data_IF_172797356667
#
_entry.id   IF_172797356667
#
_cell.length_a   1.000
_cell.length_b   1.000
_cell.length_c   1.000
_cell.angle_alpha   90.00
_cell.angle_beta   90.00
_cell.angle_gamma   90.00
#
_symmetry.space_group_name_H-M   'P 1'
#
loop_
_entity.id
_entity.type
_entity.pdbx_description
1 polymer ?
#
# COMPACT_ATOMS: atom_id res chain seq x y z
N UNK A 1 5.25 -19.54 -21.22
CA UNK A 1 5.15 -19.96 -19.82
C UNK A 1 5.33 -21.81 -19.68
N UNK A 2 6.20 -22.35 -19.06
CA UNK A 2 6.14 -23.86 -18.88
C UNK A 2 4.92 -24.20 -18.28
N UNK A 3 4.63 -25.54 -18.54
CA UNK A 3 3.00 -25.70 -17.94
C UNK A 3 3.71 -26.32 -16.14
N UNK A 4 4.52 -26.23 -15.53
CA UNK A 4 4.92 -26.51 -14.17
C UNK A 4 4.87 -24.78 -13.62
N UNK A 5 5.50 -23.97 -14.51
CA UNK A 5 4.77 -22.70 -13.69
C UNK A 5 3.56 -21.95 -13.86
N UNK A 6 2.88 -22.41 -14.76
CA UNK A 6 1.40 -22.06 -14.65
C UNK A 6 0.62 -22.81 -13.38
N UNK A 7 1.27 -23.90 -13.74
CA UNK A 7 0.50 -24.55 -12.37
C UNK A 7 1.19 -24.55 -10.70
N UNK A 8 2.22 -23.44 -10.80
CA UNK A 8 2.61 -23.14 -9.52
C UNK A 8 2.26 -21.53 -9.25
N UNK A 9 1.61 -20.61 -10.68
CA UNK A 9 1.19 -19.74 -10.08
C UNK A 9 -0.10 -19.76 -10.02
N UNK A 10 -1.19 -20.45 -10.36
CA UNK A 10 -2.09 -21.13 -9.56
C UNK A 10 -2.35 -21.36 -8.36
N UNK A 11 -1.83 -22.36 -7.96
CA UNK A 11 -1.22 -22.63 -6.74
C UNK A 11 -1.17 -21.65 -6.16
N UNK A 12 -0.27 -20.34 -5.77
CA UNK A 12 0.48 -19.97 -5.13
C UNK A 12 -0.96 -18.90 -4.77
N UNK A 13 -1.37 -18.21 -6.33
CA UNK A 13 -3.05 -17.61 -6.26
C UNK A 13 -3.43 -17.71 -5.23
N UNK A 14 -4.42 -19.12 -5.30
CA UNK A 14 -5.20 -20.14 -4.20
C UNK A 14 -4.33 -19.76 -2.69
N UNK A 15 -3.11 -20.04 -2.52
CA UNK A 15 -2.22 -19.83 -0.85
C UNK A 15 -2.31 -18.31 -0.78
N UNK A 16 -2.17 -17.24 -1.90
CA UNK A 16 -1.92 -15.83 -1.32
C UNK A 16 -3.36 -15.59 -1.35
N UNK A 17 -4.64 -15.66 -1.63
CA UNK A 17 -6.09 -15.46 -1.14
C UNK A 17 -6.40 -16.03 0.22
N UNK A 18 -5.98 -17.24 0.39
CA UNK A 18 -6.25 -18.06 1.08
C UNK A 18 -5.76 -16.73 2.59
N UNK A 19 -4.39 -16.95 2.50
CA UNK A 19 -3.09 -16.22 3.44
C UNK A 19 -3.49 -14.83 4.03
N UNK A 20 -3.80 -14.25 2.57
CA UNK A 20 -3.94 -12.87 2.99
C UNK A 20 -5.19 -12.62 4.10
N UNK A 21 -6.56 -13.31 3.40
CA UNK A 21 -7.67 -13.41 4.36
C UNK A 21 -7.53 -13.82 5.92
N UNK A 22 -6.64 -13.94 6.40
CA UNK A 22 -6.19 -14.56 7.84
C UNK A 22 -6.37 -12.90 7.88
N UNK A 23 -5.34 -11.46 7.37
CA UNK A 23 -5.75 -10.80 8.16
C UNK A 23 -7.14 -9.90 7.91
N UNK A 24 -7.82 -10.25 7.48
CA UNK A 24 -9.10 -9.80 7.16
C UNK A 24 -9.90 -9.62 8.11
N UNK A 25 -10.46 -8.62 9.03
CA UNK A 25 -11.40 -8.94 10.86
C UNK A 25 -10.54 -10.53 11.13
N UNK A 26 -9.40 -10.03 11.65
CA UNK A 26 -8.99 -10.97 12.52
C UNK A 26 -9.59 -11.67 14.13
N UNK A 27 -10.59 -11.38 14.09
CA UNK A 27 -11.60 -11.38 15.72
C UNK A 27 -10.66 -12.65 16.34
N UNK A 28 -10.38 -13.33 15.69
CA UNK A 28 -10.06 -14.80 16.60
C UNK A 28 -8.39 -14.49 17.27
N UNK A 29 -8.01 -13.70 17.19
CA UNK A 29 -6.58 -13.71 16.94
C UNK A 29 -6.10 -12.28 18.30
N UNK A 30 -5.41 -12.50 19.20
CA UNK A 30 -5.17 -11.45 20.63
C UNK A 30 -3.82 -11.37 20.41
N UNK A 31 -3.43 -10.14 20.63
CA UNK A 31 -2.43 -9.73 20.57
C UNK A 31 -1.91 -9.09 21.78
N UNK A 32 -1.39 -9.60 22.69
CA UNK A 32 -1.00 -8.66 23.93
C UNK A 32 0.67 -8.00 23.66
N UNK A 33 0.63 -7.00 24.21
CA UNK A 33 1.51 -5.99 24.01
C UNK A 33 2.35 -5.05 25.72
N UNK A 34 2.84 -6.53 26.58
CA UNK A 34 3.15 -5.96 28.08
C UNK A 34 3.63 -4.90 28.06
N UNK A 35 4.68 -4.44 27.36
CA UNK A 35 5.52 -3.31 27.19
C UNK A 35 4.91 -2.06 27.38
N UNK A 36 3.86 -2.16 26.33
CA UNK A 36 3.24 -1.38 26.59
C UNK A 36 1.54 -1.05 27.28
N UNK A 37 1.24 -2.17 28.30
CA UNK A 37 0.45 -2.58 29.25
C UNK A 37 -0.69 -2.73 28.52
N UNK A 38 -1.06 -3.40 27.33
CA UNK A 38 -2.41 -3.17 26.46
C UNK A 38 -2.23 -4.77 26.07
N UNK A 39 -3.44 -5.61 25.68
CA UNK A 39 -3.61 -6.70 24.85
C UNK A 39 -4.55 -6.12 23.80
N UNK A 40 -4.52 -6.23 22.75
CA UNK A 40 -5.53 -5.91 21.41
C UNK A 40 -6.69 -7.12 21.32
N UNK A 41 -7.38 -6.58 20.90
CA UNK A 41 -8.78 -7.47 20.25
C UNK A 41 -9.41 -7.21 18.52
N UNK A 42 -8.98 -7.69 17.58
CA UNK A 42 -9.16 -7.13 16.62
C UNK A 42 -10.75 -7.17 16.30
N UNK A 43 -11.64 -5.88 15.63
CA UNK A 43 -12.44 -5.93 15.42
C UNK A 43 -12.97 -6.20 14.03
N UNK A 44 -14.04 -6.69 13.72
CA UNK A 44 -14.58 -6.68 12.31
C UNK A 44 -14.50 -5.23 11.35
N UNK A 45 -14.09 -5.69 10.17
CA UNK A 45 -13.66 -4.51 9.32
C UNK A 45 -11.71 -4.28 9.39
N UNK A 46 -11.52 -4.50 10.85
CA UNK A 46 -9.73 -4.23 10.69
C UNK A 46 -9.44 -5.22 9.61
N UNK A 47 -8.12 -4.28 9.21
CA UNK A 47 -6.96 -5.27 8.83
C UNK A 47 -5.81 -5.00 8.48
N UNK A 48 -5.01 -6.24 9.10
CA UNK A 48 -3.42 -6.36 10.08
C UNK A 48 -2.51 -6.23 8.63
N UNK A 49 -1.82 -5.75 9.08
CA UNK A 49 -0.63 -5.93 7.73
C UNK A 49 0.07 -7.60 7.92
N UNK A 50 0.34 -7.43 9.14
CA UNK A 50 1.07 -8.79 9.59
C UNK A 50 -0.23 -10.20 10.32
N UNK A 51 -0.41 -10.79 10.39
CA UNK A 51 -1.25 -11.75 11.30
C UNK A 51 -0.09 -12.58 12.79
N UNK A 52 1.22 -12.27 12.19
CA UNK A 52 1.90 -12.93 13.23
C UNK A 52 2.19 -12.53 14.47
N UNK A 53 2.22 -12.55 15.62
CA UNK A 53 2.26 -12.35 16.95
C UNK A 53 4.11 -11.72 17.39
N UNK A 54 4.49 -10.98 16.59
CA UNK A 54 5.75 -10.56 16.39
C UNK A 54 6.13 -9.66 17.78
N UNK A 55 7.07 -9.42 18.01
CA UNK A 55 8.12 -8.51 18.82
C UNK A 55 9.42 -8.05 18.85
N UNK A 56 9.10 -7.29 17.95
CA UNK A 56 10.54 -6.61 17.12
C UNK A 56 11.96 -7.54 16.97
N UNK A 57 11.50 -8.72 17.67
CA UNK A 57 12.83 -9.98 17.00
C UNK A 57 12.48 -11.28 16.94
N UNK A 58 12.45 -12.44 16.31
CA UNK A 58 13.45 -11.43 14.68
C UNK A 58 12.44 -10.78 14.03
N UNK A 59 11.06 -11.22 13.97
CA UNK A 59 10.19 -10.01 12.95
C UNK A 59 9.54 -8.67 13.54
N UNK A 60 9.48 -7.93 13.06
CA UNK A 60 8.32 -6.38 13.38
C UNK A 60 7.06 -6.98 14.01
N UNK A 61 6.48 -6.14 15.04
CA UNK A 61 4.98 -6.13 15.20
C UNK A 61 4.23 -5.40 14.06
N UNK A 62 3.74 -6.19 13.18
CA UNK A 62 2.46 -5.55 12.08
C UNK A 62 1.63 -5.80 12.78
N UNK A 63 1.26 -6.21 13.57
CA UNK A 63 -0.06 -6.48 14.44
C UNK A 63 -1.01 -5.08 14.09
N UNK A 64 -0.76 -3.91 13.57
CA UNK A 64 -1.87 -2.91 13.02
C UNK A 64 -2.58 -2.89 11.95
N UNK A 65 -3.50 -1.78 11.93
CA UNK A 65 -4.35 -1.68 10.83
C UNK A 65 -3.69 -0.48 10.15
N UNK A 66 -3.03 -0.41 9.09
CA UNK A 66 -2.49 0.88 8.24
C UNK A 66 -3.09 0.95 6.98
N UNK A 67 -3.80 2.15 7.24
CA UNK A 67 -4.44 3.07 6.37
C UNK A 67 -4.27 2.78 4.56
N UNK A 68 -3.02 2.52 4.62
CA UNK A 68 -2.39 2.29 3.26
C UNK A 68 -2.39 0.86 2.64
N UNK A 69 -2.21 -0.53 3.70
CA UNK A 69 -2.33 -1.64 3.36
C UNK A 69 -3.05 -1.89 3.37
N UNK A 70 -4.43 -1.49 4.08
CA UNK A 70 -6.13 -1.95 4.06
C UNK A 70 -6.41 -1.79 2.99
N UNK A 71 -6.09 -0.63 2.77
CA UNK A 71 -6.76 0.19 1.03
C UNK A 71 -6.43 -0.67 -0.41
N UNK A 72 -4.66 -1.25 -0.52
CA UNK A 72 -4.40 -2.51 -1.00
C UNK A 72 -4.80 -3.59 -0.99
N UNK A 73 -5.25 -4.33 0.38
CA UNK A 73 -5.55 -5.41 0.58
C UNK A 73 -7.21 -5.57 0.21
N UNK A 74 -8.31 -4.76 0.38
CA UNK A 74 -9.33 -4.01 0.50
C UNK A 74 -9.74 -4.14 -1.25
N UNK A 75 -8.88 -3.98 -2.52
CA UNK A 75 -9.19 -3.94 -3.22
C UNK A 75 -8.26 -4.95 -3.81
N UNK A 76 -7.57 -5.96 -3.70
CA UNK A 76 -7.51 -7.48 -3.59
C UNK A 76 -8.32 -8.34 -3.84
N UNK A 77 -9.47 -7.60 -2.97
CA UNK A 77 -10.65 -8.54 -2.33
C UNK A 77 -11.80 -7.84 -3.61
N UNK A 78 -12.08 -7.21 -3.62
CA UNK A 78 -12.35 -6.56 -5.11
C UNK A 78 -12.37 -7.65 -6.21
N UNK A 79 -10.75 -7.82 -6.35
CA UNK A 79 -10.54 -8.35 -7.85
C UNK A 79 -10.69 -10.25 -7.87
N UNK A 80 -10.65 -10.39 -6.44
CA UNK A 80 -11.09 -11.69 -5.83
C UNK A 80 -12.51 -11.58 -6.07
N UNK A 81 -13.57 -10.91 -5.79
CA UNK A 81 -15.01 -10.86 -6.19
C UNK A 81 -15.19 -10.77 -7.70
N UNK A 82 -14.76 -10.42 -8.26
CA UNK A 82 -14.72 -10.16 -9.83
C UNK A 82 -14.68 -11.29 -10.50
N UNK A 83 -13.35 -11.97 -10.45
CA UNK A 83 -13.22 -13.45 -10.69
C UNK A 83 -13.78 -14.26 -10.22
N UNK A 84 -14.44 -13.97 -9.62
CA UNK A 84 -15.84 -15.12 -8.95
C UNK A 84 -14.91 -16.04 -7.77
N UNK A 85 -13.59 -16.06 -7.41
CA UNK A 85 -13.00 -17.17 -6.62
C UNK A 85 -13.46 -16.42 -4.73
N UNK A 86 -14.31 -15.40 -4.79
CA UNK A 86 -14.71 -15.09 -3.46
C UNK A 86 -16.04 -14.16 -3.53
N UNK A 87 -17.05 -15.01 -3.09
CA UNK A 87 -18.49 -14.72 -3.22
C UNK A 87 -19.25 -14.07 -2.36
N UNK A 88 -20.14 -14.29 -2.11
CA UNK A 88 -20.78 -12.85 -1.19
C UNK A 88 -20.07 -12.60 0.39
N UNK A 89 -19.48 -13.30 0.55
CA UNK A 89 -18.04 -12.70 2.04
C UNK A 89 -17.64 -11.52 1.68
N UNK A 90 -16.51 -11.46 0.20
CA UNK A 90 -16.13 -10.55 -0.32
C UNK A 90 -16.84 -9.24 0.12
N UNK A 91 -18.39 -8.78 -0.02
CA UNK A 91 -19.37 -7.87 -0.13
C UNK A 91 -19.51 -7.61 1.60
N UNK A 92 -19.29 -8.77 2.43
CA UNK A 92 -19.53 -9.07 4.06
C UNK A 92 -18.26 -8.10 4.61
N UNK A 93 -16.87 -8.32 3.94
CA UNK A 93 -15.96 -8.02 4.65
C UNK A 93 -15.77 -6.32 3.84
N UNK A 94 -15.83 -6.23 2.78
CA UNK A 94 -16.20 -4.77 2.24
C UNK A 94 -16.98 -3.71 3.40
N UNK A 95 -17.98 -3.82 3.58
CA UNK A 95 -18.96 -3.72 4.29
C UNK A 95 -18.54 -3.34 5.88
N UNK A 96 -17.82 -4.46 6.35
CA UNK A 96 -17.45 -4.08 7.26
C UNK A 96 -16.10 -3.21 7.57
N UNK A 97 -15.36 -3.06 6.28
CA UNK A 97 -14.04 -1.99 6.47
C UNK A 97 -14.59 -0.97 6.12
N UNK A 98 -16.02 -0.40 5.57
CA UNK A 98 -16.56 0.61 5.52
C UNK A 98 -17.01 1.42 6.97
N UNK A 99 -17.35 0.18 7.78
CA UNK A 99 -18.07 0.63 9.11
C UNK A 99 -16.70 0.85 9.90
N UNK A 100 -15.71 -0.02 10.23
CA UNK A 100 -14.83 0.24 10.71
C UNK A 100 -13.67 1.46 10.52
N UNK A 101 -13.96 1.73 8.91
CA UNK A 101 -13.44 2.93 8.44
C UNK A 101 -14.04 4.13 9.05
N UNK A 102 -15.30 4.26 9.36
CA UNK A 102 -15.95 5.11 9.36
C UNK A 102 -15.80 5.26 11.27
N UNK A 103 -16.01 4.18 11.76
CA UNK A 103 -15.74 4.28 13.40
C UNK A 103 -14.26 5.01 13.49
N UNK A 104 -13.36 4.88 12.89
CA UNK A 104 -11.95 5.34 13.44
C UNK A 104 -11.92 6.98 13.14
N UNK A 105 -13.39 7.27 12.15
CA UNK A 105 -13.43 9.26 12.18
C UNK A 105 -13.55 10.05 13.54
N UNK A 106 -13.84 8.88 15.00
CA UNK A 106 -14.45 9.56 15.77
C UNK A 106 -13.48 9.44 17.12
N UNK A 107 -11.83 9.10 16.60
CA UNK A 107 -11.07 8.89 17.40
C UNK A 107 -10.87 10.39 17.55
N UNK A 108 -9.91 10.50 19.32
CA UNK A 108 -9.88 11.58 19.50
C UNK A 108 -8.55 11.86 20.73
N UNK A 109 -7.84 12.14 20.28
CA UNK A 109 -6.26 11.59 21.01
C UNK A 109 -6.05 12.58 22.48
N UNK A 110 -7.24 13.46 22.19
CA UNK A 110 -7.27 14.08 23.96
C UNK A 110 -8.04 13.68 25.10
N UNK A 111 -9.06 12.74 24.61
CA UNK A 111 -9.64 11.64 25.31
C UNK A 111 -9.04 10.59 26.13
N UNK A 112 -7.38 10.02 25.15
CA UNK A 112 -6.30 9.13 25.62
C UNK A 112 -5.65 9.90 26.25
N UNK A 113 -5.13 10.99 26.28
CA UNK A 113 -4.29 11.95 27.25
C UNK A 113 -5.04 11.92 28.68
N UNK A 114 -6.71 12.59 28.35
CA UNK A 114 -7.28 12.66 29.71
C UNK A 114 -7.15 11.54 30.59
N UNK A 115 -7.45 10.39 30.08
CA UNK A 115 -8.10 8.87 30.60
C UNK A 115 -5.91 8.16 30.82
N UNK A 116 -5.33 9.11 32.05
CA UNK A 116 -4.10 8.78 32.68
C UNK A 116 -3.78 7.06 32.86
N UNK A 117 -4.98 6.23 33.13
CA UNK A 117 -4.71 4.53 34.15
C UNK A 117 -3.82 3.81 32.89
N UNK A 118 -3.73 4.00 31.16
CA UNK A 118 -3.39 3.55 30.64
C UNK A 118 -1.57 3.44 30.94
N UNK A 119 -1.19 4.55 31.27
CA UNK A 119 0.14 4.43 31.87
C UNK A 119 1.03 4.24 32.71
N UNK A 120 0.09 3.84 33.92
CA UNK A 120 0.55 3.41 34.72
C UNK A 120 1.03 1.36 34.56
N UNK A 121 0.03 1.06 33.46
CA UNK A 121 0.53 -0.26 32.88
C UNK A 121 1.69 -0.28 31.82
N UNK A 122 1.97 0.98 31.55
CA UNK A 122 3.42 0.99 30.84
C UNK A 122 4.39 0.68 31.28
N UNK A 123 5.50 -0.66 30.59
CA UNK A 123 6.86 -0.43 31.48
C UNK A 123 7.47 0.60 31.31
N UNK A 124 8.64 0.85 32.10
CA UNK A 124 9.20 1.76 32.56
C UNK A 124 10.42 2.03 30.92
N UNK A 125 10.62 0.79 30.83
CA UNK A 125 11.80 1.03 29.55
C UNK A 125 10.67 1.23 28.19
N UNK A 126 9.71 0.77 28.21
CA UNK A 126 8.80 1.41 27.14
C UNK A 126 8.43 3.26 27.22
N UNK A 127 8.32 3.53 28.56
CA UNK A 127 7.88 5.02 28.27
C UNK A 127 8.76 5.97 27.11
N UNK A 128 9.81 5.46 26.39
CA UNK A 128 10.69 6.34 25.46
C UNK A 128 9.96 6.15 24.22
N UNK A 129 9.18 4.89 24.09
CA UNK A 129 8.19 4.55 22.75
C UNK A 129 6.85 5.34 22.66
N UNK A 130 6.44 5.82 23.44
CA UNK A 130 5.34 6.79 23.44
C UNK A 130 5.22 7.76 22.86
N UNK A 131 4.09 8.12 22.30
CA UNK A 131 3.74 9.63 21.77
C UNK A 131 3.82 10.29 22.74
N UNK A 132 4.22 11.61 22.04
CA UNK A 132 3.96 13.05 23.40
C UNK A 132 2.57 12.89 22.80
N UNK A 133 2.14 14.03 24.63
CA UNK A 133 0.85 14.12 24.50
C UNK A 133 0.34 15.28 23.84
N UNK A 134 1.31 16.08 23.45
CA UNK A 134 1.20 17.44 22.14
C UNK A 134 1.17 16.72 21.03
N UNK A 135 1.58 15.66 21.03
CA UNK A 135 0.97 14.54 19.37
C UNK A 135 -0.42 13.90 19.29
N UNK A 136 -0.66 13.37 20.74
CA UNK A 136 -1.22 12.88 20.95
C UNK A 136 -2.52 14.02 20.75
N UNK A 137 -2.80 15.02 21.55
CA UNK A 137 -3.52 16.18 21.32
C UNK A 137 -3.94 16.76 20.16
N UNK A 138 -3.31 16.81 19.22
CA UNK A 138 -3.36 17.07 17.61
C UNK A 138 -3.73 15.96 16.99
N UNK A 139 -4.51 14.79 17.25
CA UNK A 139 -4.99 13.79 16.88
C UNK A 139 -6.25 13.94 17.11
N UNK A 140 -7.02 14.58 16.00
CA UNK A 140 -8.96 14.68 15.99
C UNK A 140 -9.50 15.70 14.58
N UNK A 141 -10.66 15.32 14.30
CA UNK A 141 -10.86 15.52 12.93
C UNK A 141 -10.02 14.90 12.14
N UNK A 142 -9.77 15.97 10.75
CA UNK A 142 -9.27 15.48 9.94
C UNK A 142 -7.68 14.81 10.34
N UNK A 143 -7.33 14.88 11.22
CA UNK A 143 -5.50 14.47 12.09
C UNK A 143 -5.96 13.14 11.78
N UNK A 144 -7.21 12.67 12.04
CA UNK A 144 -7.17 11.29 11.69
C UNK A 144 -7.30 10.31 10.84
N UNK A 145 -7.46 10.94 9.58
CA UNK A 145 -7.72 10.65 8.23
C UNK A 145 -5.84 10.27 7.92
N UNK A 146 -4.84 10.98 8.81
CA UNK A 146 -3.51 11.56 8.47
C UNK A 146 -2.15 10.34 9.61
N UNK A 147 -3.82 9.69 9.64
CA UNK A 147 -2.25 8.58 11.06
C UNK A 147 -1.73 7.70 9.92
N UNK A 148 -0.87 6.91 10.13
CA UNK A 148 -0.19 5.99 9.40
C UNK A 148 -1.16 4.72 9.82
N UNK A 149 -1.07 4.58 11.12
CA UNK A 149 -2.13 3.17 11.60
C UNK A 149 -2.68 3.71 12.77
N UNK A 150 -3.61 2.54 12.96
CA UNK A 150 -4.16 2.27 14.00
C UNK A 150 -4.37 1.07 14.97
N UNK A 151 -5.05 0.82 16.01
CA UNK A 151 -4.64 -0.82 16.58
C UNK A 151 -5.65 -0.70 16.13
N UNK A 152 -6.22 -2.93 15.56
CA UNK A 152 -7.24 -3.58 14.70
C UNK A 152 -8.55 -3.27 15.68
N UNK A 153 -8.22 -2.79 16.75
CA UNK A 153 -9.96 -3.02 18.13
C UNK A 153 -9.90 -1.61 17.41
N UNK A 154 -9.90 -0.74 17.02
CA UNK A 154 -10.45 0.58 16.54
C UNK A 154 -9.80 1.16 17.51
N UNK A 155 -8.82 1.55 18.24
CA UNK A 155 -7.93 2.55 19.03
C UNK A 155 -6.48 3.10 18.56
N UNK A 156 -6.60 4.27 18.96
CA UNK A 156 -5.04 4.83 18.66
C UNK A 156 -3.85 4.34 19.16
N UNK A 157 -3.24 4.19 17.61
CA UNK A 157 -1.51 3.77 18.23
C UNK A 157 -0.96 4.72 19.06
N UNK A 158 -0.83 4.58 20.27
CA UNK A 158 0.35 5.56 21.20
C UNK A 158 1.37 5.30 21.29
N UNK A 159 1.89 4.24 20.51
CA UNK A 159 3.70 4.25 19.98
C UNK A 159 4.18 5.55 18.97
N UNK A 160 5.49 5.98 19.57
CA UNK A 160 5.51 6.89 18.66
C UNK A 160 6.33 5.97 17.51
N UNK A 161 5.82 7.03 16.38
CA UNK A 161 5.86 6.68 14.24
C UNK A 161 5.62 7.46 13.99
N UNK A 162 6.57 7.17 12.88
CA UNK A 162 6.01 8.53 11.57
C UNK A 162 4.84 8.77 10.96
N UNK A 163 4.95 9.87 11.14
CA UNK A 163 3.01 10.85 11.05
C UNK A 163 3.27 12.08 10.26
N UNK A 164 2.47 12.88 10.07
CA UNK A 164 2.03 12.42 9.16
C UNK A 164 1.59 11.49 7.66
N UNK A 165 0.53 10.69 7.31
CA UNK A 165 1.01 9.87 6.32
C UNK A 165 -0.16 10.21 5.31
N UNK A 166 -0.60 10.86 3.77
CA UNK A 166 -1.59 11.42 3.02
C UNK A 166 -1.91 10.33 1.95
N UNK A 167 -1.26 9.14 2.35
CA UNK A 167 -1.36 8.20 1.24
C UNK A 167 -3.12 7.51 1.50
N UNK A 168 -2.75 6.92 2.69
CA UNK A 168 -3.57 6.21 3.12
C UNK A 168 -5.57 6.97 2.42
N UNK A 169 -5.76 8.02 2.67
CA UNK A 169 -7.18 8.37 2.84
C UNK A 169 -7.26 8.03 0.80
N UNK A 170 -6.34 8.73 -0.02
CA UNK A 170 -6.70 8.45 -1.58
C UNK A 170 -6.33 7.16 -2.24
N UNK A 171 -5.91 6.26 -1.48
CA UNK A 171 -5.84 4.96 -1.71
C UNK A 171 -7.37 4.21 -0.94
N UNK A 172 -7.59 4.41 -0.45
CA UNK A 172 -9.20 4.15 0.65
C UNK A 172 -10.04 4.61 -0.03
N UNK A 173 -10.18 5.49 -0.97
CA UNK A 173 -11.04 6.46 -1.78
C UNK A 173 -10.71 5.61 -2.90
N UNK A 174 -10.28 5.21 -3.31
CA UNK A 174 -9.94 4.59 -5.03
C UNK A 174 -10.36 3.00 -4.85
N UNK A 175 -9.84 2.62 -3.82
CA UNK A 175 -10.66 1.13 -3.29
C UNK A 175 -12.31 0.53 -3.54
N UNK A 176 -12.80 2.03 -2.59
CA UNK A 176 -14.12 2.08 -2.47
C UNK A 176 -14.98 2.62 -3.46
N UNK A 177 -14.12 3.07 -4.57
CA UNK A 177 -14.80 3.62 -5.37
C UNK A 177 -14.72 3.00 -6.51
N UNK A 178 -13.80 1.88 -6.61
CA UNK A 178 -13.34 0.75 -7.73
C UNK A 178 -14.78 0.07 -7.09
N UNK A 179 -15.32 -0.34 -5.95
CA UNK A 179 -16.28 -1.64 -5.46
C UNK A 179 -17.27 -1.16 -5.75
N UNK A 180 -17.33 0.01 -6.20
CA UNK A 180 -19.26 0.64 -6.33
C UNK A 180 -19.16 0.60 -7.89
N UNK A 181 -18.19 0.73 -8.64
CA UNK A 181 -18.12 0.03 -10.08
C UNK A 181 -18.57 -1.33 -10.50
N UNK A 182 -17.91 -2.71 -9.69
CA UNK A 182 -18.02 -3.87 -9.53
C UNK A 182 -19.43 -3.74 -8.87
N UNK A 183 -20.04 -3.75 -7.43
CA UNK A 183 -21.21 -3.95 -7.12
C UNK A 183 -22.33 -2.86 -6.92
N UNK A 184 -23.59 -3.33 -7.00
CA UNK A 184 -24.31 -1.85 -6.11
C UNK A 184 -24.94 -2.28 -4.98
N UNK A 185 -24.78 -0.85 -4.13
CA UNK A 185 -25.12 -1.40 -2.59
C UNK A 185 -26.55 -0.56 -2.48
N UNK A 186 -26.92 -0.94 -1.45
CA UNK A 186 -28.53 0.13 -0.68
C UNK A 186 -28.62 -0.09 0.54
N UNK A 187 -29.36 1.07 0.99
CA UNK A 187 -29.46 1.19 1.99
C UNK A 187 -29.08 2.14 3.22
N UNK A 188 -28.41 1.40 3.97
CA UNK A 188 -27.22 2.04 5.14
C UNK A 188 -26.20 1.34 4.24
N UNK A 189 -25.70 0.78 3.87
CA UNK A 189 -24.25 0.78 3.48
C UNK A 189 -23.94 1.57 2.30
N UNK A 190 -24.69 1.72 1.25
CA UNK A 190 -24.82 2.96 0.18
C UNK A 190 -24.55 4.34 0.87
N UNK A 191 -25.56 4.83 1.81
CA UNK A 191 -24.95 5.93 2.44
C UNK A 191 -23.69 5.80 3.42
N UNK A 192 -23.28 5.06 3.92
CA UNK A 192 -21.69 4.75 4.60
C UNK A 192 -20.65 4.94 3.42
N UNK A 193 -20.88 4.25 2.50
CA UNK A 193 -19.84 4.17 1.12
C UNK A 193 -20.07 5.93 0.90
N UNK A 194 -20.41 6.44 0.17
CA UNK A 194 -20.80 7.51 0.17
C UNK A 194 -20.16 9.05 1.02
N UNK A 195 -20.89 8.03 2.57
CA UNK A 195 -19.48 9.31 3.14
C UNK A 195 -18.52 9.34 3.75
N UNK A 196 -18.01 7.47 3.40
CA UNK A 196 -16.47 7.88 3.79
C UNK A 196 -15.83 7.75 2.32
N UNK A 197 -15.81 7.91 1.08
CA UNK A 197 -15.18 8.18 -0.28
C UNK A 197 -15.46 10.23 -0.18
N UNK A 198 -16.48 10.51 0.57
CA UNK A 198 -16.08 12.05 0.28
C UNK A 198 -15.81 12.80 1.19
N UNK A 199 -15.65 11.76 2.73
CA UNK A 199 -13.97 12.35 3.81
C UNK A 199 -13.50 12.24 3.21
N UNK A 200 -12.53 11.32 2.33
CA UNK A 200 -11.37 10.91 2.03
C UNK A 200 -11.16 11.68 1.20
N UNK A 201 -12.07 12.23 -0.14
CA UNK A 201 -11.93 13.06 -1.39
C UNK A 201 -11.66 14.24 -0.62
N UNK A 202 -12.32 14.80 0.33
CA UNK A 202 -11.81 16.15 0.98
C UNK A 202 -11.18 16.20 1.56
N UNK A 203 -10.51 15.47 2.17
CA UNK A 203 -9.14 15.23 3.43
C UNK A 203 -7.95 15.47 1.59
N UNK A 204 -8.06 14.88 0.55
CA UNK A 204 -7.22 14.69 0.01
C UNK A 204 -6.88 15.84 -0.71
N UNK A 205 -8.23 16.67 -1.39
CA UNK A 205 -8.54 17.68 -1.45
C UNK A 205 -7.81 19.01 -0.81
N UNK A 206 -7.67 18.66 0.22
CA UNK A 206 -7.36 19.69 1.60
C UNK A 206 -5.85 19.65 1.82
N UNK A 207 -5.04 18.63 1.49
CA UNK A 207 -3.86 18.30 2.22
C UNK A 207 -2.56 17.51 1.32
N UNK A 208 -3.28 17.52 0.41
CA UNK A 208 -2.42 17.02 -0.98
C UNK A 208 -0.84 18.13 -1.15
N UNK A 209 -1.01 19.01 -0.58
CA UNK A 209 -0.02 20.49 -0.62
C UNK A 209 1.41 19.82 0.08
N UNK A 210 0.53 19.98 1.54
CA UNK A 210 1.06 19.27 2.64
C UNK A 210 2.45 18.21 3.00
N UNK A 211 3.86 18.74 3.40
CA UNK A 211 4.38 17.68 3.52
C UNK A 211 4.21 16.31 4.61
N UNK A 212 3.79 15.40 3.83
CA UNK A 212 3.58 14.09 4.86
C UNK A 212 4.96 13.01 4.76
N UNK A 213 4.79 11.97 5.52
CA UNK A 213 5.92 11.06 5.48
C UNK A 213 5.51 10.34 4.20
N UNK A 214 6.66 9.08 3.43
CA UNK A 214 6.53 8.36 2.66
C UNK A 214 5.36 7.12 2.95
N UNK A 215 5.78 6.64 2.02
CA UNK A 215 5.52 5.20 1.38
C UNK A 215 5.72 4.33 3.04
N UNK A 216 7.17 4.25 3.12
CA UNK A 216 8.34 3.42 3.53
C UNK A 216 8.54 4.17 5.25
N UNK A 217 7.52 5.69 5.48
CA UNK A 217 7.74 6.13 6.51
C UNK A 217 9.25 6.71 7.33
N UNK A 218 9.90 6.95 6.32
CA UNK A 218 11.48 7.74 6.96
C UNK A 218 11.93 9.00 6.78
N UNK A 219 11.04 9.85 5.49
CA UNK A 219 11.33 10.91 5.69
C UNK A 219 10.12 11.81 4.76
N UNK A 220 10.17 13.32 5.33
CA UNK A 220 9.43 14.14 5.43
C UNK A 220 9.11 14.95 3.96
N UNK A 221 8.49 15.20 2.98
CA UNK A 221 8.38 15.88 2.01
C UNK A 221 6.73 15.69 1.27
N UNK A 222 7.06 16.25 0.06
CA UNK A 222 6.05 15.19 -0.96
C UNK A 222 6.70 14.43 -1.80
N UNK A 223 5.75 13.46 -2.05
CA UNK A 223 6.28 12.14 -2.62
C UNK A 223 5.45 11.99 -3.76
N UNK A 224 6.19 11.38 -4.64
CA UNK A 224 5.31 11.26 -6.12
C UNK A 224 4.59 10.12 -6.23
N UNK A 225 4.80 9.07 -4.86
CA UNK A 225 3.59 8.11 -5.16
C UNK A 225 2.24 8.77 -4.18
N UNK A 226 2.58 9.29 -3.28
CA UNK A 226 1.25 10.32 -2.58
C UNK A 226 0.40 11.44 -3.75
N UNK A 227 1.27 11.80 -4.44
CA UNK A 227 0.49 12.76 -5.13
C UNK A 227 0.28 11.96 -6.47
N UNK A 228 0.60 10.98 -7.25
CA UNK A 228 0.02 10.23 -7.86
C UNK A 228 -1.21 9.54 -7.65
N UNK A 229 -1.26 8.66 -6.44
CA UNK A 229 -3.05 8.07 -5.92
C UNK A 229 -3.89 9.38 -5.53
N UNK A 230 -2.99 10.77 -5.29
CA UNK A 230 -4.28 11.96 -4.70
C UNK A 230 -5.07 12.25 -6.36
N UNK A 231 -4.16 12.17 -6.95
CA UNK A 231 -4.39 12.84 -8.37
C UNK A 231 -5.70 11.86 -8.92
N UNK A 232 -5.42 10.49 -8.87
CA UNK A 232 -5.77 9.61 -9.02
C UNK A 232 -7.47 9.23 -8.56
N UNK A 233 -7.25 9.26 -6.71
CA UNK A 233 -8.54 9.71 -6.37
C UNK A 233 -9.41 11.11 -6.65
N UNK A 234 -8.78 11.78 -6.86
CA UNK A 234 -9.65 13.21 -6.79
C UNK A 234 -10.14 12.77 -8.50
N UNK A 235 -9.59 12.44 -9.42
CA UNK A 235 -10.30 12.45 -10.78
C UNK A 235 -11.53 11.23 -10.87
N UNK A 236 -11.38 10.43 -10.63
CA UNK A 236 -12.26 8.95 -9.81
C UNK A 236 -13.27 9.52 -9.31
N UNK A 237 -13.10 10.36 -8.12
CA UNK A 237 -14.14 10.85 -7.05
C UNK A 237 -14.76 11.71 -8.03
N UNK A 238 -14.33 12.81 -8.54
CA UNK A 238 -14.89 13.55 -9.32
C UNK A 238 -15.59 12.79 -10.79
N UNK A 239 -15.44 11.90 -11.30
CA UNK A 239 -16.60 11.58 -12.13
C UNK A 239 -17.86 10.77 -10.98
N UNK A 240 -17.78 9.93 -10.28
CA UNK A 240 -18.52 9.43 -9.06
C UNK A 240 -19.37 10.57 -8.40
N UNK A 241 -18.74 11.96 -8.38
CA UNK A 241 -19.69 12.67 -8.08
C UNK A 241 -20.77 13.73 -9.28
N UNK A 242 -19.99 13.61 -10.53
CA UNK A 242 -20.63 14.19 -11.38
C UNK A 242 -22.03 12.74 -12.00
N UNK A 243 -21.87 11.46 -11.45
CA UNK A 243 -22.92 10.55 -11.36
C UNK A 243 -23.72 11.29 -10.14
N UNK A 244 -23.00 11.42 -9.13
CA UNK A 244 -24.04 12.14 -8.30
C UNK A 244 -24.80 13.10 -8.02
N UNK A 245 -24.94 13.82 -9.15
CA UNK A 245 -25.68 15.21 -9.18
C UNK A 245 -25.07 16.49 -8.33
N UNK A 246 -23.67 16.48 -8.42
CA UNK A 246 -22.23 17.13 -8.03
C UNK A 246 -21.63 18.03 -8.47
N UNK A 247 -21.70 18.20 -10.00
CA UNK A 247 -20.68 19.01 -11.30
C UNK A 247 -20.01 19.80 -10.98
N UNK A 248 -20.42 20.37 -9.82
CA UNK A 248 -19.80 21.96 -9.25
C UNK A 248 -18.24 21.36 -9.01
N UNK A 249 -18.49 20.71 -7.63
CA UNK A 249 -17.54 19.44 -6.83
C UNK A 249 -16.77 18.93 -7.52
N UNK A 250 -17.39 18.12 -8.67
CA UNK A 250 -16.61 17.50 -9.46
C UNK A 250 -15.70 18.40 -10.51
N UNK A 251 -16.25 19.35 -11.14
CA UNK A 251 -15.00 20.28 -11.35
C UNK A 251 -14.02 20.56 -10.84
N UNK A 252 -14.48 20.85 -9.19
CA UNK A 252 -13.00 21.92 -8.32
C UNK A 252 -12.52 20.60 -8.09
N UNK A 253 -12.49 19.29 -8.41
CA UNK A 253 -11.59 18.17 -8.10
C UNK A 253 -10.99 17.38 -9.19
N UNK A 254 -11.79 17.30 -10.36
CA UNK A 254 -11.15 17.50 -11.73
C UNK A 254 -9.67 18.66 -11.63
N UNK A 255 -10.24 19.64 -11.80
CA UNK A 255 -8.86 20.50 -12.13
C UNK A 255 -7.94 20.71 -10.52
N UNK A 256 -8.44 20.44 -9.73
CA UNK A 256 -7.16 20.28 -8.48
C UNK A 256 -6.26 18.50 -9.08
N UNK A 257 -7.04 17.73 -9.58
CA UNK A 257 -5.95 16.37 -9.77
C UNK A 257 -4.98 16.86 -11.38
N UNK A 258 -5.81 17.88 -11.95
CA UNK A 258 -4.70 18.76 -12.96
C UNK A 258 -3.60 19.25 -12.71
N UNK A 259 -3.79 20.44 -11.27
CA UNK A 259 -2.63 20.95 -10.50
C UNK A 259 -1.71 19.96 -10.30
N UNK A 260 -2.11 18.54 -9.75
CA UNK A 260 -1.35 17.38 -9.01
C UNK A 260 -0.27 17.24 -9.73
N UNK A 261 -0.94 16.67 -11.22
CA UNK A 261 -0.22 15.91 -12.74
C UNK A 261 0.38 16.56 -13.00
N UNK A 262 0.57 18.00 -13.13
CA UNK A 262 1.69 18.97 -13.07
C UNK A 262 2.60 19.30 -12.78
N UNK A 263 3.13 19.29 -11.02
CA UNK A 263 3.60 19.08 -9.87
C UNK A 263 4.18 17.89 -10.55
N UNK A 264 3.69 17.05 -10.59
CA UNK A 264 4.15 15.27 -10.93
C UNK A 264 5.51 15.64 -12.42
N UNK A 265 5.36 15.94 -13.38
CA UNK A 265 5.77 15.94 -14.18
C UNK A 265 7.50 16.93 -13.73
N UNK A 266 7.44 17.66 -12.59
CA UNK A 266 8.31 18.18 -12.10
C UNK A 266 9.91 17.06 -11.15
N UNK A 267 8.88 16.02 -10.92
CA UNK A 267 9.44 15.30 -10.71
C UNK A 267 10.16 14.28 -11.64
N UNK A 268 10.26 14.72 -12.61
CA UNK A 268 11.45 14.21 -14.07
C UNK A 268 12.50 14.52 -13.62
N UNK A 269 13.57 13.75 -14.08
CA UNK A 269 14.90 14.22 -13.96
C UNK A 269 15.59 13.69 -15.48
N UNK A 270 15.71 14.65 -16.62
CA UNK A 270 16.18 14.23 -17.46
C UNK A 270 17.19 13.98 -17.65
N UNK A 271 18.48 14.04 -16.89
CA UNK A 271 19.75 14.12 -17.22
C UNK A 271 20.29 12.70 -16.39
N UNK A 272 19.19 12.15 -15.44
CA UNK A 272 19.48 11.08 -14.29
C UNK A 272 18.68 9.63 -15.61
N UNK A 273 17.45 10.49 -16.48
CA UNK A 273 16.52 9.56 -16.95
C UNK A 273 15.63 8.73 -15.95
N UNK A 274 15.10 9.31 -14.97
CA UNK A 274 14.12 8.66 -14.16
C UNK A 274 13.28 9.96 -13.30
N UNK A 275 12.37 9.32 -12.96
CA UNK A 275 11.62 10.17 -12.09
C UNK A 275 12.03 9.80 -10.84
N UNK A 276 12.48 11.01 -9.92
CA UNK A 276 12.37 11.36 -8.57
C UNK A 276 11.09 10.61 -7.61
N UNK A 277 11.40 10.10 -6.56
CA UNK A 277 10.41 9.38 -5.66
C UNK A 277 9.76 10.31 -4.84
N UNK A 278 10.58 11.65 -4.60
CA UNK A 278 10.44 12.70 -3.20
C UNK A 278 11.25 13.88 -3.68
N UNK A 279 10.33 14.63 -3.11
CA UNK A 279 11.35 16.11 -2.83
C UNK A 279 11.10 16.32 -1.02
N UNK A 280 12.59 16.78 -0.75
CA UNK A 280 12.12 16.94 0.98
C UNK A 280 11.65 18.30 1.31
N UNK A 281 10.98 17.81 2.37
CA UNK A 281 10.28 19.12 3.26
C UNK A 281 12.02 20.34 3.58
N UNK A 282 12.90 19.65 3.80
CA UNK A 282 14.15 20.56 4.38
C UNK A 282 14.73 21.02 2.92
N UNK A 283 14.13 20.80 1.51
CA UNK A 283 14.87 21.24 0.25
C UNK A 283 16.10 20.88 -0.17
N UNK A 284 16.55 19.90 0.53
CA UNK A 284 17.99 18.56 0.65
C UNK A 284 17.88 17.90 -0.61
N UNK A 285 18.26 17.28 -1.09
CA UNK A 285 17.51 16.04 -1.93
C UNK A 285 18.47 14.80 -1.28
N UNK A 286 17.47 13.67 -1.65
CA UNK A 286 17.21 12.52 -0.89
C UNK A 286 18.18 11.74 -1.64
N UNK A 287 18.99 10.84 -0.87
CA UNK A 287 19.46 9.48 -1.34
C UNK A 287 18.61 8.68 -1.46
N UNK A 288 17.46 8.81 -1.40
CA UNK A 288 16.35 7.43 -2.01
C UNK A 288 15.69 7.84 -3.14
N UNK A 289 16.67 9.22 -3.91
CA UNK A 289 15.25 9.42 -5.16
C UNK A 289 14.61 8.59 -6.16
N UNK A 290 15.40 7.20 -6.52
CA UNK A 290 15.49 6.00 -7.64
C UNK A 290 14.40 5.11 -6.46
N UNK A 291 13.48 4.90 -6.40
CA UNK A 291 12.78 4.27 -5.62
C UNK A 291 11.21 3.88 -6.49
N UNK A 292 10.77 2.29 -5.99
CA UNK A 292 10.03 1.56 -7.00
C UNK A 292 8.59 1.74 -6.15
N UNK A 293 8.68 2.94 -5.24
CA UNK A 293 7.19 3.68 -5.18
C UNK A 293 6.86 4.23 -6.49
N UNK A 294 7.73 4.60 -7.33
CA UNK A 294 7.17 5.60 -8.07
C UNK A 294 6.33 4.48 -9.39
N UNK A 295 7.04 2.93 -9.53
CA UNK A 295 6.11 2.55 -10.21
C UNK A 295 5.04 1.94 -9.65
N UNK A 296 5.02 1.28 -8.15
CA UNK A 296 3.68 1.32 -7.47
C UNK A 296 2.37 2.06 -7.36
N UNK A 297 3.48 3.91 -8.03
CA UNK A 297 2.32 4.85 -7.88
C UNK A 297 1.24 4.60 -8.99
N UNK A 298 1.98 4.00 -10.30
CA UNK A 298 1.16 3.84 -11.26
C UNK A 298 0.53 2.63 -11.78
N UNK A 299 1.11 1.65 -10.98
CA UNK A 299 -0.12 0.87 -10.69
C UNK A 299 -1.23 0.55 -9.73
N UNK A 300 -1.14 1.66 -8.64
CA UNK A 300 -2.06 1.72 -7.82
C UNK A 300 -3.09 2.66 -8.65
N UNK A 301 -2.43 4.04 -8.93
CA UNK A 301 -3.07 4.78 -9.74
C UNK A 301 -4.00 4.35 -10.67
N UNK A 302 -3.80 3.32 -11.37
CA UNK A 302 -4.21 3.02 -12.37
C UNK A 302 -4.99 3.92 -13.86
N UNK A 303 -4.00 5.05 -14.12
CA UNK A 303 -4.80 5.71 -14.91
C UNK A 303 -5.13 5.60 -16.49
N UNK A 304 -5.19 6.21 -17.19
CA UNK A 304 -5.69 5.33 -18.91
C UNK A 304 -4.65 6.59 -19.26
N UNK A 305 -4.17 7.77 -18.94
CA UNK A 305 -3.67 8.76 -19.60
C UNK A 305 -2.00 8.61 -20.09
N UNK A 306 -1.18 9.24 -21.37
CA UNK A 306 -0.06 9.07 -21.78
C UNK A 306 0.63 9.72 -20.87
N UNK A 307 0.74 9.94 -19.49
CA UNK A 307 1.53 10.51 -18.47
C UNK A 307 1.62 10.19 -17.12
N UNK A 308 2.45 9.35 -16.32
CA UNK A 308 2.14 9.15 -15.15
C UNK A 308 1.27 7.82 -14.77
N UNK A 309 1.46 7.25 -15.62
CA UNK A 309 0.85 5.79 -16.24
C UNK A 309 2.01 4.52 -16.78
N UNK A 310 1.44 3.16 -16.65
CA UNK A 310 2.06 2.43 -17.61
C UNK A 310 2.35 2.93 -18.48
N UNK A 311 1.42 3.61 -19.43
CA UNK A 311 2.10 4.05 -20.78
C UNK A 311 3.36 4.72 -21.06
N UNK A 312 3.62 6.06 -19.90
CA UNK A 312 4.54 6.96 -20.06
C UNK A 312 5.99 6.04 -20.35
N UNK A 313 6.11 6.81 -21.78
CA UNK A 313 7.60 6.32 -21.44
C UNK A 313 9.06 6.47 -20.42
N UNK A 314 9.00 7.76 -19.57
CA UNK A 314 9.46 8.32 -18.60
C UNK A 314 9.15 7.14 -16.92
N UNK A 315 8.48 6.69 -17.69
CA UNK A 315 8.08 5.62 -16.32
C UNK A 315 8.58 4.08 -16.70
N UNK A 316 8.55 3.58 -18.17
CA UNK A 316 9.50 2.83 -18.47
C UNK A 316 11.00 2.81 -18.45
N UNK A 317 11.53 3.99 -18.80
CA UNK A 317 12.83 4.51 -17.90
C UNK A 317 12.92 4.63 -16.90
N UNK A 318 12.25 4.42 -16.36
CA UNK A 318 12.32 4.50 -14.58
C UNK A 318 12.63 3.30 -14.04
N UNK A 319 11.71 2.40 -14.30
CA UNK A 319 12.12 1.12 -14.25
C UNK A 319 13.30 0.42 -14.81
N UNK A 320 13.08 0.67 -15.97
CA UNK A 320 15.00 0.10 -16.22
C UNK A 320 15.98 0.42 -15.50
N UNK A 321 15.73 1.91 -14.92
CA UNK A 321 16.72 2.27 -14.30
C UNK A 321 17.23 1.52 -12.35
N UNK A 322 15.80 1.55 -12.24
CA UNK A 322 15.92 0.65 -11.30
C UNK A 322 16.12 -1.05 -11.27
N UNK A 323 15.55 -1.81 -12.02
CA UNK A 323 16.45 -3.21 -12.40
C UNK A 323 18.24 -3.12 -12.32
N UNK A 324 18.55 -1.63 -13.21
CA UNK A 324 20.04 -1.75 -13.68
C UNK A 324 20.63 -1.72 -11.90
N UNK A 325 20.27 -0.85 -11.37
CA UNK A 325 20.55 -0.54 -10.00
C UNK A 325 20.21 -1.95 -8.57
N UNK A 326 19.18 -2.53 -8.79
CA UNK A 326 19.14 -3.87 -8.14
C UNK A 326 19.83 -5.23 -8.86
N UNK A 327 20.14 -5.41 -10.01
CA UNK A 327 20.82 -6.02 -11.46
C UNK A 327 22.24 -6.06 -10.45
N UNK A 328 23.04 -5.28 -10.21
CA UNK A 328 24.21 -4.56 -9.20
C UNK A 328 24.49 -5.02 -7.97
N UNK A 329 23.28 -4.69 -6.94
CA UNK A 329 23.45 -4.43 -5.62
C UNK A 329 22.98 -5.62 -5.36
N UNK A 330 22.37 -6.10 -5.75
CA UNK A 330 21.88 -7.60 -5.02
C UNK A 330 22.70 -8.73 -5.34
N UNK A 331 23.70 -9.40 -4.34
CA UNK A 331 24.07 -10.91 -4.91
C UNK A 331 23.30 -11.89 -5.28
N UNK A 332 21.89 -12.32 -4.77
CA UNK A 332 21.03 -13.01 -5.15
C UNK A 332 20.72 -12.69 -6.89
N UNK A 333 20.26 -11.35 -7.45
CA UNK A 333 20.73 -11.80 -8.99
C UNK A 333 21.83 -11.49 -9.57
N UNK A 334 23.12 -11.37 -9.35
CA UNK A 334 24.48 -11.84 -9.90
C UNK A 334 24.22 -13.35 -10.72
N UNK A 335 23.86 -14.40 -10.01
CA UNK A 335 23.62 -16.05 -10.59
C UNK A 335 22.26 -16.17 -10.87
N UNK A 336 21.11 -15.40 -11.11
CA UNK A 336 19.78 -15.62 -11.67
C UNK A 336 19.61 -16.30 -13.26
N UNK A 337 19.37 -17.26 -13.23
CA UNK A 337 18.72 -17.86 -14.06
C UNK A 337 18.26 -17.06 -15.70
N UNK A 338 18.61 -17.24 -16.98
CA UNK A 338 18.06 -15.97 -18.05
C UNK A 338 16.68 -16.04 -17.97
N UNK A 339 15.56 -17.13 -17.29
CA UNK A 339 14.55 -16.70 -17.43
C UNK A 339 13.82 -15.98 -15.89
N UNK A 340 14.54 -15.75 -14.86
CA UNK A 340 14.56 -15.23 -14.27
C UNK A 340 14.70 -13.14 -14.15
N UNK A 341 13.71 -12.34 -13.75
CA UNK A 341 13.78 -11.20 -13.67
C UNK A 341 14.92 -10.56 -12.63
N UNK A 342 15.46 -9.30 -12.33
CA UNK A 342 15.98 -9.04 -11.36
C UNK A 342 15.01 -8.69 -10.15
N UNK A 343 15.27 -9.53 -8.88
CA UNK A 343 14.97 -9.55 -7.46
C UNK A 343 14.77 -8.11 -7.20
N UNK A 344 13.67 -7.06 -7.16
CA UNK A 344 13.87 -5.97 -6.79
C UNK A 344 13.34 -5.21 -5.30
N UNK A 345 14.15 -4.04 -5.12
CA UNK A 345 14.05 -3.40 -3.68
C UNK A 345 13.14 -2.70 -3.24
N UNK A 346 13.25 -1.47 -2.68
CA UNK A 346 12.51 0.10 -2.00
C UNK A 346 13.46 0.79 -3.00
N UNK A 347 14.44 1.31 -2.85
CA UNK A 347 15.67 1.58 -3.28
C UNK A 347 17.04 1.45 -2.61
N UNK A 348 17.87 2.10 -3.82
CA UNK A 348 19.41 1.87 -3.44
C UNK A 348 20.19 2.18 -2.04
N UNK A 349 20.88 1.02 -1.22
CA UNK A 349 21.51 1.39 0.08
C UNK A 349 20.22 1.27 1.00
N UNK A 350 19.09 0.84 1.10
CA UNK A 350 17.72 -0.04 1.77
C UNK A 350 18.68 -0.96 2.93
N UNK A 351 18.58 -0.46 4.07
CA UNK A 351 19.26 -0.90 5.69
C UNK A 351 18.36 -1.80 6.62
N UNK A 352 16.85 -1.69 6.03
CA UNK A 352 15.78 -2.20 6.73
C UNK A 352 15.76 -3.83 6.95
N UNK A 353 16.04 -4.67 8.07
CA UNK A 353 16.09 -6.01 8.02
C UNK A 353 17.63 -6.70 7.44
N UNK A 354 17.19 -6.89 6.44
CA UNK A 354 17.91 -7.61 5.15
C UNK A 354 18.38 -6.28 4.29
N UNK A 355 17.98 -5.40 4.23
CA UNK A 355 17.49 -4.34 2.68
C UNK A 355 17.33 -4.90 1.89
N UNK A 356 16.11 -5.51 1.68
CA UNK A 356 15.59 -5.97 0.58
C UNK A 356 16.26 -7.45 -0.43
N UNK A 357 15.60 -8.11 -1.26
CA UNK A 357 14.64 -7.79 -2.01
C UNK A 357 13.67 -7.77 -1.29
N UNK A 358 12.18 -7.71 -2.00
CA UNK A 358 10.99 -7.07 -1.66
C UNK A 358 9.63 -7.92 -2.07
N UNK A 359 9.07 -9.19 -2.11
CA UNK A 359 7.97 -9.22 -2.88
C UNK A 359 7.27 -8.65 -2.90
N UNK A 360 6.53 -7.69 -2.57
CA UNK A 360 5.89 -6.59 -3.23
C UNK A 360 6.21 -5.80 -4.57
N UNK A 361 7.78 -5.26 -3.89
CA UNK A 361 8.51 -4.17 -5.03
C UNK A 361 8.46 -5.51 -6.47
N UNK A 362 8.82 -6.70 -6.42
CA UNK A 362 9.20 -7.91 -7.56
C UNK A 362 7.92 -7.83 -8.37
N UNK A 363 6.89 -7.92 -7.28
CA UNK A 363 5.84 -8.08 -8.27
C UNK A 363 5.23 -7.04 -8.73
N UNK A 364 5.15 -5.94 -7.80
CA UNK A 364 4.67 -4.81 -8.52
C UNK A 364 5.37 -4.63 -10.15
N UNK A 365 6.95 -4.92 -10.06
CA UNK A 365 7.38 -4.51 -11.52
C UNK A 365 6.74 -5.39 -12.53
N UNK A 366 6.19 -7.00 -11.97
CA UNK A 366 5.69 -7.60 -12.91
C UNK A 366 4.47 -7.17 -13.08
N UNK A 367 3.59 -6.48 -12.49
CA UNK A 367 1.90 -6.12 -12.66
C UNK A 367 1.97 -4.58 -13.55
N UNK A 368 3.14 -4.27 -13.22
CA UNK A 368 3.48 -2.99 -13.97
C UNK A 368 3.92 -3.34 -15.71
N UNK A 369 4.46 -4.57 -15.59
CA UNK A 369 5.24 -4.96 -17.31
C UNK A 369 3.71 -5.45 -17.66
N UNK A 370 2.67 -6.30 -17.29
CA UNK A 370 1.48 -6.88 -17.70
C UNK A 370 0.48 -6.15 -18.20
N UNK A 371 0.13 -4.72 -17.37
CA UNK A 371 -0.35 -3.40 -17.75
C UNK A 371 0.13 -2.55 -18.96
N UNK A 372 1.64 -2.51 -18.97
CA UNK A 372 2.08 -2.07 -19.99
C UNK A 372 1.63 -2.84 -21.31
N UNK A 373 1.58 -4.19 -21.84
CA UNK A 373 1.65 -5.18 -22.06
C UNK A 373 0.34 -4.67 -22.64
N UNK A 374 -1.05 -4.53 -22.26
CA UNK A 374 -2.52 -4.28 -22.98
C UNK A 374 -2.33 -3.12 -24.00
N UNK A 375 -1.51 -1.94 -23.67
CA UNK A 375 -1.28 -0.98 -24.27
C UNK A 375 0.13 -0.48 -25.33
N UNK A 376 0.80 -1.69 -25.38
CA UNK A 376 2.20 -1.58 -26.10
C UNK A 376 2.11 -2.24 -27.51
N UNK A 377 2.46 -1.95 -28.69
CA UNK A 377 2.95 -2.88 -29.92
C UNK A 377 3.62 -4.20 -29.88
N UNK A 378 4.57 -3.75 -28.72
CA UNK A 378 5.67 -5.02 -28.16
C UNK A 378 4.87 -5.91 -26.77
N UNK A 379 4.13 -5.94 -26.97
CA UNK A 379 3.03 -6.57 -25.53
C UNK A 379 3.64 -7.79 -25.20
N UNK A 380 3.92 -8.77 -26.41
CA UNK A 380 5.04 -10.08 -26.13
C UNK A 380 6.21 -9.67 -25.25
N UNK A 381 7.21 -8.62 -24.96
CA UNK A 381 8.80 -8.37 -25.06
C UNK A 381 8.26 -7.58 -22.88
N UNK A 382 6.83 -7.11 -23.31
CA UNK A 382 6.52 -7.14 -21.56
C UNK A 382 6.20 -7.85 -21.05
N UNK A 383 4.94 -8.67 -21.21
CA UNK A 383 4.76 -9.81 -21.13
C UNK A 383 6.03 -11.35 -20.44
N UNK A 384 6.88 -11.56 -21.22
CA UNK A 384 8.31 -11.57 -21.09
C UNK A 384 9.01 -11.50 -19.75
N UNK A 385 8.85 -10.36 -20.04
CA UNK A 385 9.47 -9.62 -18.91
C UNK A 385 8.87 -9.49 -17.39
N UNK A 386 7.82 -9.48 -17.36
CA UNK A 386 6.86 -9.74 -16.12
C UNK A 386 6.57 -11.24 -15.71
N UNK A 387 6.57 -11.89 -16.59
CA UNK A 387 6.96 -13.49 -16.53
C UNK A 387 8.02 -13.80 -15.99
N UNK A 388 9.00 -13.21 -16.06
CA UNK A 388 10.82 -12.85 -15.56
C UNK A 388 10.68 -12.54 -14.05
N UNK A 389 10.39 -11.34 -13.85
CA UNK A 389 9.58 -11.11 -12.56
C UNK A 389 8.93 -11.91 -11.17
N UNK A 390 7.90 -12.90 -12.07
CA UNK A 390 7.11 -14.05 -11.43
C UNK A 390 7.99 -15.13 -11.45
N UNK A 391 9.18 -16.04 -11.92
CA UNK A 391 10.11 -16.56 -12.13
C UNK A 391 11.01 -16.29 -10.99
N UNK A 392 11.50 -14.73 -10.18
CA UNK A 392 12.10 -14.47 -9.24
C UNK A 392 11.63 -14.82 -7.84
N UNK A 393 10.37 -14.58 -8.07
CA UNK A 393 9.57 -14.73 -6.97
C UNK A 393 9.23 -16.26 -6.39
N UNK A 394 9.03 -17.08 -7.48
CA UNK A 394 8.75 -18.20 -7.83
C UNK A 394 10.20 -18.85 -6.62
N UNK A 395 11.64 -18.52 -7.45
CA UNK A 395 12.52 -18.80 -6.97
C UNK A 395 13.37 -18.77 -5.21
N UNK A 396 12.27 -17.67 -4.39
CA UNK A 396 11.97 -16.98 -3.49
C UNK A 396 11.16 -17.66 -2.42
N UNK A 397 10.24 -18.47 -3.05
CA UNK A 397 8.69 -18.16 -2.45
C UNK A 397 9.03 -20.06 -1.91
N UNK A 398 9.02 -20.90 -0.09
CA UNK A 398 9.19 -21.65 -0.01
C UNK A 398 7.86 -22.63 -0.49
N UNK A 399 7.73 -23.75 0.06
CA UNK A 399 7.16 -24.92 -0.65
C UNK A 399 5.57 -24.30 -0.36
N UNK A 400 5.56 -24.20 1.47
CA UNK A 400 4.70 -23.68 1.87
C UNK A 400 3.26 -22.31 1.25
N UNK A 401 4.31 -21.54 0.27
CA UNK A 401 3.85 -20.24 -0.62
C UNK A 401 3.92 -19.46 0.42
N UNK A 402 4.34 -19.22 1.43
CA UNK A 402 4.49 -18.01 2.37
C UNK A 402 5.06 -16.76 1.56
N UNK A 403 4.42 -15.93 1.81
CA UNK A 403 5.00 -14.46 1.54
C UNK A 403 5.18 -13.52 2.70
N UNK A 404 6.57 -13.51 2.82
CA UNK A 404 6.62 -12.45 3.85
C UNK A 404 7.39 -11.19 3.00
N UNK A 405 7.41 -9.73 3.93
CA UNK A 405 7.96 -8.33 3.37
C UNK A 405 9.15 -9.04 2.23
N UNK A 406 10.24 -9.02 3.03
CA UNK A 406 11.47 -9.07 2.39
C UNK A 406 11.84 -10.85 1.73
N UNK A 407 12.75 -10.60 0.96
CA UNK A 407 13.64 -12.15 0.72
C UNK A 407 15.16 -11.79 1.11
N UNK A 408 15.95 -12.08 1.41
CA UNK A 408 17.28 -12.13 1.66
C UNK A 408 18.20 -11.80 1.01
N UNK A 409 18.67 -10.37 0.48
CA UNK A 409 19.06 -10.03 -1.09
C UNK A 409 21.05 -10.76 -0.77
N UNK A 410 20.92 -11.55 -0.36
CA UNK A 410 22.65 -12.33 -0.30
C UNK A 410 22.37 -13.86 -0.43
N UNK A 411 21.38 -14.39 0.39
CA UNK A 411 20.45 -15.41 0.59
C UNK A 411 19.26 -16.43 -0.13
N UNK A 412 18.31 -15.15 -0.33
CA UNK A 412 17.08 -15.50 -0.34
C UNK A 412 16.51 -15.87 0.37
N UNK A 413 16.37 -16.41 1.82
CA UNK A 413 15.50 -16.47 2.81
C UNK A 413 14.77 -15.44 2.91
N UNK A 414 13.14 -16.04 3.51
CA UNK A 414 12.37 -14.64 4.07
C UNK A 414 13.01 -14.11 5.58
N UNK A 415 12.22 -12.58 5.34
CA UNK A 415 13.15 -12.43 6.32
C UNK A 415 12.20 -11.14 6.47
N UNK A 416 11.94 -9.99 7.23
CA UNK A 416 11.18 -8.91 8.20
C UNK A 416 9.84 -9.83 8.29
N UNK A 417 8.62 -8.92 8.16
CA UNK A 417 7.19 -8.91 8.38
C UNK A 417 6.77 -10.42 7.80
N UNK A 418 6.33 -11.68 8.74
CA UNK A 418 6.16 -13.00 8.00
C UNK A 418 4.61 -12.96 7.40
N UNK A 419 3.78 -13.48 6.36
CA UNK A 419 2.72 -13.10 5.91
C UNK A 419 2.42 -12.08 6.01
N UNK A 420 2.77 -11.35 4.84
CA UNK A 420 2.92 -9.80 4.62
C UNK A 420 1.61 -9.43 4.25
N UNK A 421 0.28 -9.04 4.46
CA UNK A 421 -0.86 -8.67 3.71
C UNK A 421 -0.81 -8.04 2.20
N UNK A 422 -0.19 -7.24 1.88
CA UNK A 422 0.46 -6.73 0.85
C UNK A 422 1.20 -7.52 0.26
N UNK A 423 2.16 -8.16 0.53
CA UNK A 423 2.69 -8.82 0.00
C UNK A 423 1.95 -10.05 -1.17
N UNK A 424 0.84 -10.37 -0.13
CA UNK A 424 0.03 -11.64 -0.96
C UNK A 424 -1.01 -10.78 -1.86
N UNK A 425 -1.18 -9.87 -1.53
CA UNK A 425 -2.44 -8.10 -2.92
C UNK A 425 -1.73 -8.15 -3.95
N UNK A 426 -0.57 -7.95 -3.64
CA UNK A 426 0.35 -7.44 -5.23
C UNK A 426 0.47 -9.03 -5.92
N UNK A 427 0.72 -10.44 -5.22
CA UNK A 427 0.35 -11.53 -6.40
C UNK A 427 -0.77 -11.60 -6.81
N UNK A 428 -1.93 -11.17 -6.16
CA UNK A 428 -3.30 -11.26 -6.82
C UNK A 428 -3.11 -10.67 -7.31
N UNK A 429 -3.26 -9.16 -7.50
CA UNK A 429 -3.40 -7.96 -8.27
C UNK A 429 -2.34 -7.96 -9.27
N UNK A 430 -1.01 -8.67 -9.54
CA UNK A 430 -0.08 -9.16 -10.87
C UNK A 430 -1.06 -10.13 -11.22
N UNK A 431 -1.37 -11.30 -10.58
CA UNK A 431 -2.03 -12.40 -11.58
C UNK A 431 -3.13 -11.91 -12.23
N UNK A 432 -4.15 -11.12 -11.59
CA UNK A 432 -5.20 -10.27 -12.81
C UNK A 432 -5.31 -9.55 -13.60
N UNK A 433 -4.02 -8.65 -13.69
CA UNK A 433 -3.34 -8.41 -14.61
C UNK A 433 -3.09 -8.85 -15.92
N UNK A 434 -2.81 -10.25 -16.11
CA UNK A 434 -2.03 -10.98 -17.26
C UNK A 434 -3.56 -11.25 -17.98
N UNK A 435 -5.40 -11.34 -17.89
CA UNK A 435 -6.34 -11.57 -17.97
C UNK A 435 -7.13 -10.37 -18.03
#
# INVERSE_FOLDING_TARGET
>A
MSAEFERWLDRQYRRSAAAMLVSVSPVGIVKSRPGFGHTIRPVKGSIIASPVLADWKPDPDYFFHWFRDSAVVMDAIRLLFEAGDLGADAVTHFGDFVRFSLDLQVLDGRKVIANTAWRENVMLDFMRFLRRDDELAAVHGDAIVAETRVNPDGTLDISSWSRPQHDGAPLRALSVLRWTRVHSFDGDLQARVSKLVRSDLAFTFAHWREPSIDIWEEESGQHYYTLCVSAAALREGADWLQVAGEPQLARSYRAEAEIILRVLDGFWLPDEGHYRSRTLASGNRSAKELDIAVILAAIHALGDGPAHTVRDPRMHATLQRLENVFDSAYPINRNRSAHQGVAMGRYHGDVYFSGGAYYFSTLGAAEFCFLAAAHSPAASDWVRRGDAFLETVRQYTPENGELSEQFDQRTGAQTSARHLAWSYAAFISDRKSVV
#
